data_IF_790727474925
#
_entry.id   IF_790727474925
#
_cell.length_a   1.000
_cell.length_b   1.000
_cell.length_c   1.000
_cell.angle_alpha   90.00
_cell.angle_beta   90.00
_cell.angle_gamma   90.00
#
_symmetry.space_group_name_H-M   'P 1'
#
loop_
_entity.id
_entity.type
_entity.pdbx_description
1 polymer ?
#
# COMPACT_ATOMS: atom_id res chain seq x y z
N UNK A 1 17.58 0.32 -12.78
CA UNK A 1 16.95 1.81 -13.28
C UNK A 1 15.67 1.64 -12.12
N UNK A 2 15.38 2.86 -11.43
CA UNK A 2 14.50 3.17 -10.85
C UNK A 2 13.52 3.71 -11.00
N UNK A 3 12.22 3.11 -11.15
CA UNK A 3 11.11 3.57 -11.88
C UNK A 3 9.73 3.18 -10.87
N UNK A 4 9.11 3.93 -11.25
CA UNK A 4 8.84 5.34 -11.73
C UNK A 4 10.09 6.25 -11.40
N UNK A 5 10.41 7.10 -12.25
CA UNK A 5 11.19 8.48 -11.93
C UNK A 5 10.83 9.48 -10.47
N UNK A 6 11.24 10.27 -10.41
CA UNK A 6 10.68 11.20 -9.26
C UNK A 6 10.14 12.25 -9.92
N UNK A 7 10.54 12.54 -10.74
CA UNK A 7 9.50 13.29 -11.84
C UNK A 7 8.04 12.94 -11.90
N UNK A 8 8.21 11.62 -12.43
CA UNK A 8 6.45 10.73 -12.54
C UNK A 8 6.14 10.74 -11.11
N UNK A 9 6.74 10.58 -9.77
CA UNK A 9 5.59 10.49 -9.07
C UNK A 9 5.77 12.19 -7.73
N UNK A 10 6.57 12.77 -8.53
CA UNK A 10 5.95 13.96 -7.82
C UNK A 10 5.30 14.94 -8.62
N UNK A 11 5.29 15.39 -10.22
CA UNK A 11 4.99 16.21 -10.85
C UNK A 11 5.43 17.96 -10.37
N UNK A 12 6.52 17.73 -9.95
CA UNK A 12 7.17 18.63 -9.35
C UNK A 12 6.84 19.26 -8.16
N UNK A 13 5.40 18.68 -7.61
CA UNK A 13 5.25 19.67 -6.84
C UNK A 13 5.58 18.83 -5.31
N UNK A 14 6.04 17.91 -5.08
CA UNK A 14 6.89 17.80 -3.85
C UNK A 14 8.24 17.37 -3.90
N UNK A 15 8.92 17.84 -2.80
CA UNK A 15 10.79 17.86 -2.95
C UNK A 15 10.75 16.01 -2.76
N UNK A 16 12.26 15.92 -3.24
CA UNK A 16 12.32 14.34 -2.81
C UNK A 16 12.44 14.22 -1.43
N UNK A 17 12.20 14.57 -0.13
CA UNK A 17 12.41 14.53 1.77
C UNK A 17 10.77 13.82 1.49
N UNK A 18 9.87 14.92 0.83
CA UNK A 18 8.28 14.84 1.34
C UNK A 18 7.63 13.59 0.74
N UNK A 19 8.71 13.26 -0.32
CA UNK A 19 8.24 12.00 -1.22
C UNK A 19 8.43 10.89 -0.15
N UNK A 20 9.63 10.48 0.01
CA UNK A 20 9.97 9.50 0.93
C UNK A 20 9.18 9.79 1.88
N UNK A 21 8.67 10.54 2.65
CA UNK A 21 7.93 11.12 3.87
C UNK A 21 6.57 10.23 3.58
N UNK A 22 5.78 10.75 2.41
CA UNK A 22 4.78 10.47 2.14
C UNK A 22 4.60 8.68 1.53
N UNK A 23 5.33 8.12 1.17
CA UNK A 23 5.60 7.01 0.87
C UNK A 23 5.64 6.07 1.61
N UNK A 24 6.50 6.30 2.58
CA UNK A 24 7.45 5.74 3.85
C UNK A 24 6.07 5.37 4.72
N UNK A 25 4.76 6.58 4.97
CA UNK A 25 3.38 6.58 5.20
C UNK A 25 2.37 5.98 4.70
N UNK A 26 2.22 5.86 3.27
CA UNK A 26 1.73 4.70 2.18
C UNK A 26 1.72 3.06 2.74
N UNK A 27 3.43 3.40 2.89
CA UNK A 27 3.69 2.16 2.36
C UNK A 27 3.09 1.50 4.13
N UNK A 28 3.20 2.43 5.27
CA UNK A 28 2.53 1.44 6.52
C UNK A 28 1.03 1.21 6.81
N UNK A 29 0.51 2.06 6.21
CA UNK A 29 -1.20 1.56 5.35
C UNK A 29 -0.92 0.51 5.16
N UNK A 30 -0.63 0.41 3.89
CA UNK A 30 -0.33 -0.77 3.14
C UNK A 30 -0.65 -2.29 4.28
N UNK A 31 0.44 -1.93 4.69
CA UNK A 31 1.01 -3.05 6.17
C UNK A 31 0.09 -3.56 6.59
N UNK A 32 -0.87 -2.26 7.36
CA UNK A 32 -2.00 -2.48 8.14
C UNK A 32 -2.73 -3.37 7.43
N UNK A 33 -3.27 -3.04 6.56
CA UNK A 33 -4.36 -3.76 4.81
C UNK A 33 -3.81 -5.10 5.06
N UNK A 34 -2.93 -5.12 4.67
CA UNK A 34 -2.88 -6.62 4.62
C UNK A 34 -2.45 -7.38 6.13
N UNK A 35 -2.05 -6.80 7.59
CA UNK A 35 -2.51 -7.51 8.80
C UNK A 35 -3.63 -7.67 8.84
N UNK A 36 -4.92 -6.58 8.49
CA UNK A 36 -6.21 -6.78 8.57
C UNK A 36 -6.56 -7.88 7.67
N UNK A 37 -6.44 -8.21 6.58
CA UNK A 37 -6.55 -8.89 5.62
C UNK A 37 -6.55 -10.40 6.40
N UNK A 38 -5.04 -10.18 6.74
CA UNK A 38 -4.87 -12.01 7.05
C UNK A 38 -5.14 -12.38 8.65
N UNK A 39 -6.16 -11.15 9.54
CA UNK A 39 -6.32 -11.63 10.80
C UNK A 39 -7.98 -11.85 10.29
N UNK A 40 -8.30 -11.83 9.27
CA UNK A 40 -9.51 -11.68 8.71
C UNK A 40 -10.13 -13.16 8.24
N UNK A 41 -8.52 -13.67 7.62
CA UNK A 41 -9.06 -14.91 6.53
C UNK A 41 -8.55 -15.79 7.88
N UNK A 42 -7.66 -15.53 8.70
CA UNK A 42 -7.65 -16.47 9.97
C UNK A 42 -8.72 -16.85 10.22
N UNK A 43 -9.53 -15.79 11.30
CA UNK A 43 -10.93 -16.06 11.62
C UNK A 43 -12.21 -17.07 10.69
N UNK A 44 -11.81 -16.68 9.36
CA UNK A 44 -13.21 -17.11 8.69
C UNK A 44 -12.47 -18.75 8.50
N UNK A 45 -11.06 -19.19 8.23
CA UNK A 45 -10.55 -20.51 8.26
C UNK A 45 -10.92 -20.99 10.03
N UNK A 46 -10.93 -20.52 11.06
CA UNK A 46 -11.04 -21.36 12.14
C UNK A 46 -12.41 -21.16 12.70
N UNK A 47 -13.23 -20.87 11.99
CA UNK A 47 -14.87 -20.95 12.17
C UNK A 47 -15.25 -21.54 11.12
N UNK A 48 -14.49 -22.07 10.15
CA UNK A 48 -14.97 -23.68 9.46
C UNK A 48 -15.72 -22.46 8.30
N UNK A 49 -15.78 -21.31 8.56
CA UNK A 49 -16.54 -20.16 7.54
C UNK A 49 -15.92 -20.40 5.80
N UNK A 50 -14.93 -20.97 5.51
CA UNK A 50 -14.33 -21.38 3.93
C UNK A 50 -13.40 -22.43 4.21
N UNK A 51 -13.71 -23.45 2.78
CA UNK A 51 -12.46 -24.28 2.51
C UNK A 51 -11.40 -23.76 2.01
N UNK A 52 -11.23 -22.73 1.61
CA UNK A 52 -9.78 -21.79 1.29
C UNK A 52 -8.67 -21.45 2.47
N UNK A 53 -7.75 -21.87 1.79
CA UNK A 53 -6.30 -21.40 3.04
C UNK A 53 -6.43 -19.96 2.87
N UNK A 54 -5.68 -19.41 4.31
CA UNK A 54 -5.50 -17.87 4.44
C UNK A 54 -4.60 -17.31 3.27
N UNK A 55 -3.59 -18.16 2.65
CA UNK A 55 -3.09 -17.55 1.74
C UNK A 55 -3.75 -17.38 0.22
N UNK A 56 -4.96 -17.66 0.17
CA UNK A 56 -5.96 -18.07 -1.42
C UNK A 56 -6.68 -16.47 -0.58
N UNK A 57 -6.75 -16.47 0.54
CA UNK A 57 -7.99 -14.96 0.69
C UNK A 57 -7.22 -13.79 1.03
N UNK A 58 -6.01 -13.54 0.72
CA UNK A 58 -5.38 -12.32 1.12
C UNK A 58 -5.36 -12.47 -0.56
N UNK A 59 -5.66 -10.10 -0.83
CA UNK A 59 -4.88 -10.18 -2.21
C UNK A 59 -3.56 -10.29 -2.90
N UNK A 60 -3.37 -11.52 -3.99
CA UNK A 60 -1.99 -11.45 -4.17
C UNK A 60 -1.12 -9.97 -4.45
N UNK A 61 -1.90 -9.20 -4.82
CA UNK A 61 -1.17 -7.89 -4.46
C UNK A 61 -0.08 -6.99 -3.68
N UNK A 62 -0.99 -7.55 -2.52
CA UNK A 62 -0.34 -7.27 -0.93
C UNK A 62 0.48 -8.49 -0.70
N UNK A 63 0.50 -9.89 -0.74
CA UNK A 63 0.95 -10.93 -0.86
C UNK A 63 2.34 -10.61 -1.54
N UNK A 64 2.22 -10.81 -2.79
CA UNK A 64 3.47 -11.09 -3.76
C UNK A 64 4.50 -9.72 -3.93
N UNK A 65 4.11 -8.60 -3.79
CA UNK A 65 4.66 -7.57 -3.57
C UNK A 65 5.02 -6.76 -2.71
N UNK A 66 5.97 -5.55 -2.39
CA UNK A 66 6.84 -4.97 -1.06
C UNK A 66 5.92 -3.76 -0.78
N UNK A 67 5.14 -3.61 0.35
CA UNK A 67 4.56 -2.65 0.79
C UNK A 67 5.19 -1.25 0.21
N UNK A 68 6.18 -1.11 0.10
CA UNK A 68 6.75 0.31 -0.43
C UNK A 68 6.16 -0.14 -2.46
N UNK A 69 6.36 -0.62 -2.79
CA UNK A 69 6.22 -0.81 -4.28
C UNK A 69 4.17 -0.80 -4.37
N UNK A 70 3.92 -1.47 -3.92
CA UNK A 70 2.31 -1.21 -3.64
C UNK A 70 1.76 0.28 -3.61
N UNK A 71 2.67 1.23 -2.29
CA UNK A 71 2.11 2.29 -2.14
C UNK A 71 2.92 3.20 -3.19
N UNK A 72 3.77 3.04 -4.14
CA UNK A 72 4.45 4.11 -4.92
C UNK A 72 3.29 3.33 -6.47
N UNK A 73 2.67 2.51 -6.34
CA UNK A 73 1.89 1.86 -7.44
C UNK A 73 0.92 3.05 -7.29
N UNK A 74 -0.31 2.91 -6.29
CA UNK A 74 -1.24 3.21 -5.35
C UNK A 74 -1.15 4.99 -5.52
N UNK A 75 0.23 5.83 -4.92
CA UNK A 75 0.24 7.05 -5.45
C UNK A 75 -0.07 7.65 -6.77
N UNK A 76 0.91 6.99 -7.73
CA UNK A 76 0.68 7.28 -9.35
C UNK A 76 -0.52 6.90 -9.86
N UNK A 77 -1.55 5.57 -9.34
CA UNK A 77 -2.23 5.82 -9.97
C UNK A 77 -4.08 6.52 -9.61
N UNK A 78 -3.33 7.70 -8.11
CA UNK A 78 -4.23 8.37 -7.34
C UNK A 78 -4.96 8.17 -6.22
N UNK A 79 -4.42 6.52 -6.26
CA UNK A 79 -5.22 6.00 -4.83
C UNK A 79 -4.48 6.32 -3.49
N UNK A 80 -3.57 7.06 -3.93
CA UNK A 80 -3.31 7.59 -2.57
C UNK A 80 -2.86 9.18 -3.17
N UNK A 81 -3.43 10.04 -2.53
CA UNK A 81 -3.18 12.15 -2.56
C UNK A 81 -1.73 12.27 -1.10
N UNK A 82 -0.94 12.95 -1.53
CA UNK A 82 -0.02 13.43 -0.62
C UNK A 82 -1.11 14.86 -1.07
N UNK A 83 -1.16 15.21 0.52
CA UNK A 83 -1.93 16.47 1.10
C UNK A 83 -1.02 17.34 2.06
N UNK A 84 -0.63 18.55 1.90
CA UNK A 84 -0.15 19.61 2.78
C UNK A 84 -1.13 19.93 4.43
N UNK A 85 -0.93 19.98 4.91
CA UNK A 85 -2.03 20.86 6.14
C UNK A 85 -2.30 22.20 5.99
N UNK A 86 -1.70 23.10 5.55
CA UNK A 86 -2.48 23.91 4.78
C UNK A 86 -3.51 24.16 3.63
N UNK A 87 -3.83 22.42 2.85
CA UNK A 87 -4.60 22.73 1.89
C UNK A 87 -6.04 21.92 2.59
N UNK A 88 -6.21 21.27 4.27
CA UNK A 88 -7.22 20.32 4.58
C UNK A 88 -7.90 20.93 5.30
#
# INVERSE_FOLDING_TARGET
MIYPTIEQLTGNQFNRYELVVGVAKCARIVTDEYVDMKTKAQKMVENHETDKTVAQLIDPEYKDQKAVKIAIAKLVDGRFKMVRPEEV
#
